data_IF_867716037481
#
_entry.id   IF_867716037481
#
_cell.length_a   1.000
_cell.length_b   1.000
_cell.length_c   1.000
_cell.angle_alpha   90.00
_cell.angle_beta   90.00
_cell.angle_gamma   90.00
#
_symmetry.space_group_name_H-M   'P 1'
#
loop_
_entity.id
_entity.type
_entity.pdbx_description
1 polymer ?
#
# COMPACT_ATOMS: atom_id res chain seq x y z
N UNK A 1 26.41 -24.75 18.48
CA UNK A 1 25.55 -23.15 18.02
C UNK A 1 24.58 -23.65 16.65
N UNK A 2 23.11 -23.34 17.44
CA UNK A 2 22.09 -23.55 16.76
C UNK A 2 21.95 -22.50 15.62
N UNK A 3 22.06 -22.74 14.70
CA UNK A 3 21.92 -21.62 13.57
C UNK A 3 20.57 -20.81 12.99
N UNK A 4 20.53 -19.70 12.76
CA UNK A 4 19.16 -18.86 13.08
C UNK A 4 18.73 -19.18 11.65
N UNK A 5 17.10 -19.41 11.90
CA UNK A 5 15.97 -19.74 10.98
C UNK A 5 16.22 -18.45 10.11
N UNK A 6 16.46 -18.96 8.58
CA UNK A 6 16.26 -17.71 8.00
C UNK A 6 17.72 -16.68 7.67
N UNK A 7 18.89 -17.48 8.10
CA UNK A 7 20.18 -17.12 8.14
C UNK A 7 20.81 -17.28 6.31
N UNK A 8 21.61 -16.96 5.74
CA UNK A 8 22.27 -16.63 4.79
C UNK A 8 22.78 -18.19 4.42
N UNK A 9 23.43 -18.87 5.72
CA UNK A 9 23.86 -19.96 6.35
C UNK A 9 23.24 -20.90 6.28
N UNK A 10 21.99 -20.67 6.94
CA UNK A 10 20.71 -21.77 6.81
C UNK A 10 20.30 -21.97 5.68
N UNK A 11 20.12 -21.05 4.76
CA UNK A 11 19.79 -20.97 3.13
C UNK A 11 20.42 -22.06 2.89
N UNK A 12 22.04 -22.01 2.62
CA UNK A 12 22.93 -22.95 2.24
C UNK A 12 23.32 -23.82 2.28
N UNK A 13 23.57 -24.32 3.56
CA UNK A 13 22.98 -26.03 4.45
C UNK A 13 21.93 -26.37 3.86
N UNK A 14 20.69 -25.54 3.53
CA UNK A 14 19.42 -26.56 3.10
C UNK A 14 19.89 -26.62 1.62
N UNK A 15 20.55 -25.79 0.95
CA UNK A 15 20.67 -25.95 -0.73
C UNK A 15 22.57 -27.28 -1.18
N UNK A 16 23.33 -27.22 0.08
CA UNK A 16 24.07 -28.12 0.01
C UNK A 16 23.61 -29.75 0.69
N UNK A 17 22.67 -30.14 1.45
CA UNK A 17 22.13 -30.85 2.12
C UNK A 17 21.05 -31.34 0.53
N UNK A 18 20.64 -30.54 -0.50
CA UNK A 18 20.02 -30.83 -1.64
C UNK A 18 20.78 -31.50 -2.25
N UNK A 19 21.95 -30.84 -2.74
CA UNK A 19 23.38 -31.29 -3.52
C UNK A 19 23.69 -32.36 -3.18
N UNK A 20 23.86 -33.10 -1.52
CA UNK A 20 24.59 -34.46 -1.49
C UNK A 20 23.33 -35.22 -1.52
N UNK A 21 21.96 -34.98 -1.65
CA UNK A 21 20.68 -35.74 -1.92
C UNK A 21 20.69 -35.98 -3.20
N UNK A 22 21.04 -35.16 -4.04
CA UNK A 22 20.92 -35.31 -5.74
C UNK A 22 21.66 -36.12 -5.95
N UNK A 23 23.10 -36.00 -5.50
CA UNK A 23 24.77 -37.02 -5.93
C UNK A 23 24.72 -38.03 -5.24
N UNK A 24 24.65 -38.39 -3.91
CA UNK A 24 24.96 -39.86 -2.88
C UNK A 24 23.63 -40.47 -2.52
N UNK A 25 22.63 -40.15 -2.72
CA UNK A 25 21.06 -40.53 -2.99
C UNK A 25 20.14 -40.73 -4.01
N UNK A 26 20.21 -40.87 -5.32
CA UNK A 26 19.61 -40.67 -6.55
C UNK A 26 18.60 -41.43 -6.06
N UNK A 27 18.75 -43.21 -5.39
CA UNK A 27 17.73 -43.18 -5.13
C UNK A 27 16.20 -42.88 -4.44
N UNK A 28 16.59 -41.58 -3.69
CA UNK A 28 15.21 -41.07 -2.58
C UNK A 28 14.31 -40.02 -3.71
N UNK A 29 15.10 -39.38 -4.82
CA UNK A 29 14.89 -38.49 -5.54
C UNK A 29 14.14 -37.61 -5.63
N UNK A 30 15.08 -36.46 -5.23
CA UNK A 30 14.40 -34.62 -4.73
C UNK A 30 12.77 -34.99 -4.97
N UNK A 31 12.09 -34.49 -4.04
CA UNK A 31 10.57 -34.27 -4.35
C UNK A 31 10.63 -32.73 -5.09
N UNK A 32 9.71 -31.97 -5.68
CA UNK A 32 9.24 -30.45 -5.20
C UNK A 32 9.12 -30.04 -3.91
N UNK A 33 8.85 -30.45 -3.17
CA UNK A 33 8.06 -30.69 -1.51
C UNK A 33 9.99 -29.96 -0.91
N UNK A 34 10.69 -30.76 -1.41
CA UNK A 34 12.63 -30.67 -1.12
C UNK A 34 12.37 -29.42 -1.57
N UNK A 35 12.66 -29.42 -3.16
CA UNK A 35 13.75 -28.11 -3.58
C UNK A 35 12.76 -26.77 -3.02
N UNK A 36 11.03 -26.56 -3.28
CA UNK A 36 10.57 -25.78 -2.59
C UNK A 36 10.89 -25.55 -0.70
N UNK A 37 11.54 -26.31 -0.13
CA UNK A 37 12.25 -26.29 1.23
C UNK A 37 13.24 -25.59 0.81
N UNK A 38 14.52 -25.72 0.29
CA UNK A 38 15.35 -24.73 0.09
C UNK A 38 14.99 -23.31 -0.83
N UNK A 39 14.14 -23.33 -1.41
CA UNK A 39 13.64 -22.40 -2.55
C UNK A 39 13.26 -21.22 -1.02
N UNK A 40 12.38 -21.45 -0.39
CA UNK A 40 11.52 -20.96 0.49
C UNK A 40 12.95 -20.54 1.87
N UNK A 41 13.65 -21.29 2.26
CA UNK A 41 15.04 -21.00 2.90
C UNK A 41 15.69 -19.65 2.31
N UNK A 42 16.05 -19.72 1.18
CA UNK A 42 16.37 -18.33 0.70
C UNK A 42 15.63 -17.07 0.60
N UNK A 43 14.37 -17.39 0.19
CA UNK A 43 13.33 -16.47 0.50
C UNK A 43 13.57 -15.90 1.66
N UNK A 44 13.29 -16.44 2.69
CA UNK A 44 13.51 -16.17 4.48
C UNK A 44 14.49 -15.17 4.82
N UNK A 45 15.92 -16.32 3.61
CA UNK A 45 17.21 -15.46 4.04
C UNK A 45 17.34 -14.16 3.60
N UNK A 46 16.71 -13.80 2.43
CA UNK A 46 16.31 -12.58 1.60
C UNK A 46 15.57 -11.48 2.67
N UNK A 47 14.74 -12.00 3.35
CA UNK A 47 13.26 -11.41 4.09
C UNK A 47 13.82 -10.76 5.34
N UNK A 48 15.20 -11.19 5.87
CA UNK A 48 15.22 -11.46 7.26
C UNK A 48 17.00 -10.46 7.22
N UNK A 49 17.23 -10.58 6.35
CA UNK A 49 18.36 -9.62 5.79
C UNK A 49 18.24 -8.27 5.75
N UNK A 50 18.73 -7.50 6.53
CA UNK A 50 18.45 -6.32 6.69
C UNK A 50 19.12 -5.45 5.39
N UNK A 51 20.51 -6.07 4.62
CA UNK A 51 21.11 -5.98 3.78
C UNK A 51 20.49 -6.08 2.14
N UNK A 52 20.62 -4.85 1.43
CA UNK A 52 20.32 -4.90 -0.07
C UNK A 52 20.93 -6.30 -0.80
N UNK A 53 21.93 -5.99 -0.39
CA UNK A 53 23.52 -6.73 -1.08
C UNK A 53 22.83 -8.41 -0.94
N UNK A 54 22.96 -8.61 0.71
CA UNK A 54 22.20 -9.95 1.17
C UNK A 54 20.61 -10.74 0.37
N UNK A 55 19.75 -9.55 0.24
CA UNK A 55 18.60 -9.89 -0.07
C UNK A 55 18.52 -9.97 -1.81
N UNK A 56 19.71 -9.28 -2.04
CA UNK A 56 19.42 -9.56 -4.22
C UNK A 56 20.47 -11.06 -3.83
N UNK A 57 21.34 -11.19 -3.20
CA UNK A 57 22.27 -12.49 -2.97
C UNK A 57 21.35 -13.63 -3.25
N UNK A 58 20.66 -13.56 -2.20
CA UNK A 58 19.72 -14.87 -1.66
C UNK A 58 18.52 -15.03 -3.14
N UNK A 59 17.85 -13.74 -3.21
CA UNK A 59 17.26 -14.04 -4.80
C UNK A 59 17.57 -14.69 -6.07
N UNK A 60 19.12 -14.35 -6.43
CA UNK A 60 19.39 -14.82 -7.18
C UNK A 60 19.61 -16.22 -6.92
N UNK A 61 19.97 -16.47 -6.01
CA UNK A 61 20.61 -17.86 -5.94
C UNK A 61 19.07 -18.88 -5.90
N UNK A 62 18.02 -18.60 -5.54
CA UNK A 62 16.54 -18.99 -5.19
C UNK A 62 16.12 -18.83 -6.81
N UNK A 63 16.56 -17.97 -7.84
CA UNK A 63 16.23 -18.16 -9.47
C UNK A 63 17.29 -19.11 -9.82
N UNK A 64 18.49 -19.08 -9.74
CA UNK A 64 19.45 -19.85 -10.09
C UNK A 64 19.00 -21.44 -9.82
N UNK A 65 18.58 -21.72 -8.42
CA UNK A 65 17.51 -23.20 -8.14
C UNK A 65 16.63 -23.16 -8.64
N UNK A 66 15.50 -22.25 -9.20
CA UNK A 66 14.49 -22.73 -10.18
C UNK A 66 14.53 -23.13 -11.47
N UNK A 67 15.83 -22.16 -12.21
CA UNK A 67 15.88 -22.64 -13.12
C UNK A 67 16.49 -24.10 -13.83
N UNK A 68 17.85 -24.42 -12.70
CA UNK A 68 18.43 -25.59 -12.86
C UNK A 68 17.05 -27.05 -12.87
N UNK A 69 15.83 -26.39 -11.72
CA UNK A 69 15.00 -27.46 -12.00
C UNK A 69 13.97 -27.34 -13.79
N UNK A 70 13.88 -26.01 -14.19
CA UNK A 70 13.95 -25.94 -15.40
C UNK A 70 14.27 -26.60 -16.38
N UNK A 71 15.43 -26.46 -16.14
CA UNK A 71 16.41 -27.18 -17.10
C UNK A 71 16.50 -28.34 -17.35
N UNK A 72 16.68 -29.15 -16.42
CA UNK A 72 16.52 -30.87 -15.90
C UNK A 72 15.20 -31.27 -16.48
N UNK A 73 14.46 -30.59 -16.04
CA UNK A 73 12.71 -30.64 -16.53
C UNK A 73 13.16 -31.67 -18.17
N UNK A 74 13.42 -30.43 -18.80
CA UNK A 74 13.49 -30.59 -20.21
C UNK A 74 14.54 -31.52 -20.74
N UNK A 75 15.98 -32.19 -19.92
CA UNK A 75 16.70 -33.07 -20.42
C UNK A 75 16.36 -34.08 -20.11
N UNK A 76 15.86 -34.21 -18.57
CA UNK A 76 15.79 -35.84 -18.46
C UNK A 76 14.30 -36.14 -18.03
N UNK A 77 13.37 -35.79 -18.99
CA UNK A 77 12.32 -36.38 -19.09
C UNK A 77 11.82 -37.25 -17.97
N UNK A 78 11.55 -37.04 -16.60
CA UNK A 78 11.14 -37.30 -15.49
C UNK A 78 12.01 -38.41 -14.30
N UNK A 79 13.52 -37.70 -14.53
CA UNK A 79 14.22 -37.63 -13.26
C UNK A 79 13.99 -37.07 -12.00
N UNK A 80 13.59 -35.73 -12.51
CA UNK A 80 13.09 -34.45 -11.55
C UNK A 80 12.37 -34.16 -11.30
N UNK A 81 11.34 -33.68 -10.29
CA UNK A 81 10.05 -33.01 -10.25
C UNK A 81 9.92 -31.80 -10.78
N UNK A 82 9.14 -32.05 -11.97
CA UNK A 82 8.67 -30.36 -12.58
C UNK A 82 8.69 -29.20 -11.14
N UNK A 83 9.22 -27.92 -11.62
CA UNK A 83 8.85 -27.07 -10.86
C UNK A 83 7.01 -26.57 -10.86
N UNK A 84 6.41 -26.22 -9.42
CA UNK A 84 5.54 -25.70 -9.72
C UNK A 84 5.12 -24.57 -9.36
N UNK A 85 4.38 -24.14 -8.78
CA UNK A 85 3.74 -22.52 -8.86
C UNK A 85 4.25 -21.92 -7.40
N UNK A 86 4.07 -23.14 -6.79
CA UNK A 86 4.87 -22.71 -5.19
C UNK A 86 6.14 -22.34 -5.37
N UNK A 87 7.04 -23.24 -5.97
CA UNK A 87 8.44 -22.97 -6.90
C UNK A 87 9.11 -21.55 -7.06
N UNK A 88 8.03 -20.99 -7.91
CA UNK A 88 7.55 -19.54 -8.85
C UNK A 88 7.49 -18.86 -7.39
N UNK A 89 6.51 -18.89 -6.99
CA UNK A 89 6.25 -18.11 -5.61
C UNK A 89 7.14 -17.42 -4.72
N UNK A 90 7.86 -18.16 -4.15
CA UNK A 90 9.19 -18.54 -3.58
C UNK A 90 10.04 -17.68 -4.06
N UNK A 91 10.71 -17.81 -5.11
CA UNK A 91 11.56 -17.44 -5.66
C UNK A 91 11.31 -15.65 -6.05
N UNK A 92 9.83 -15.51 -6.73
CA UNK A 92 8.72 -14.47 -6.64
C UNK A 92 9.04 -13.09 -5.04
N UNK A 93 8.72 -14.46 -4.25
CA UNK A 93 9.02 -13.25 -3.04
C UNK A 93 10.41 -13.03 -2.71
N UNK A 94 11.43 -13.80 -2.84
CA UNK A 94 12.67 -13.76 -3.12
C UNK A 94 13.05 -12.11 -3.26
N UNK A 95 12.68 -12.56 -4.65
CA UNK A 95 12.75 -11.11 -5.51
C UNK A 95 12.08 -9.93 -4.75
N UNK A 96 10.88 -10.18 -4.15
CA UNK A 96 10.13 -9.12 -3.52
C UNK A 96 11.37 -8.27 -2.41
N UNK A 97 11.34 -8.67 -1.74
CA UNK A 97 12.56 -8.47 -0.71
C UNK A 97 13.55 -7.76 -1.00
N UNK A 98 14.34 -8.56 -1.92
CA UNK A 98 15.39 -8.10 -3.00
C UNK A 98 14.97 -6.71 -3.12
N UNK A 99 13.82 -6.10 -3.92
CA UNK A 99 13.18 -4.62 -4.64
C UNK A 99 13.12 -4.06 -3.36
N UNK A 100 12.46 -4.45 -2.13
CA UNK A 100 11.89 -3.69 -0.74
C UNK A 100 13.70 -3.06 0.01
N UNK A 101 14.08 -4.45 -0.38
CA UNK A 101 15.71 -4.10 0.91
C UNK A 101 16.84 -3.10 0.14
N UNK A 102 16.62 -2.98 -1.23
CA UNK A 102 17.35 -2.19 -2.60
C UNK A 102 16.59 -0.64 -2.05
N UNK A 103 15.14 -0.55 -2.24
CA UNK A 103 14.83 0.46 -2.10
C UNK A 103 14.88 1.54 -0.72
N UNK A 104 15.36 0.37 0.16
CA UNK A 104 15.57 1.33 1.39
C UNK A 104 16.66 1.21 1.70
N UNK A 105 17.89 1.30 1.02
CA UNK A 105 18.83 1.27 0.61
C UNK A 105 18.98 2.75 -0.15
N UNK A 106 18.04 2.67 -0.82
CA UNK A 106 18.16 4.34 -1.92
C UNK A 106 18.85 3.48 -3.06
N UNK A 107 18.77 2.10 -3.51
CA UNK A 107 19.62 1.72 -4.63
C UNK A 107 18.10 1.53 -5.77
N UNK A 108 18.16 1.92 -6.36
CA UNK A 108 16.80 2.10 -7.34
C UNK A 108 17.05 1.20 -8.56
N UNK A 109 18.04 0.98 -8.49
CA UNK A 109 18.91 0.40 -9.89
C UNK A 109 18.23 -1.11 -9.63
N UNK A 110 18.95 -1.38 -8.54
CA UNK A 110 18.41 -2.82 -8.25
C UNK A 110 17.38 -3.46 -7.80
N UNK A 111 16.58 -2.48 -7.41
CA UNK A 111 14.90 -2.44 -6.64
C UNK A 111 13.96 -2.70 -8.07
N UNK A 112 14.73 -1.95 -9.17
CA UNK A 112 14.09 -2.48 -10.65
C UNK A 112 14.11 -3.49 -11.23
N UNK A 113 16.20 -3.76 -11.14
CA UNK A 113 16.41 -4.89 -11.82
C UNK A 113 15.39 -6.73 -10.82
N UNK A 114 15.23 -6.27 -9.57
CA UNK A 114 14.44 -7.21 -9.02
C UNK A 114 13.13 -7.34 -9.92
N UNK A 115 12.33 -6.26 -9.90
CA UNK A 115 10.94 -6.26 -10.16
C UNK A 115 10.67 -6.58 -12.19
N UNK A 116 11.92 -6.27 -12.96
CA UNK A 116 11.78 -6.93 -14.13
C UNK A 116 12.24 -8.83 -14.16
N UNK A 117 13.21 -9.19 -13.26
CA UNK A 117 13.30 -10.21 -12.62
C UNK A 117 12.16 -11.21 -12.54
N UNK A 118 11.53 -10.58 -11.55
CA UNK A 118 10.30 -11.39 -10.93
C UNK A 118 8.90 -11.60 -12.17
N UNK A 119 8.90 -10.11 -12.72
CA UNK A 119 8.15 -10.32 -14.40
C UNK A 119 8.25 -11.15 -15.24
N UNK A 120 9.84 -11.48 -15.61
CA UNK A 120 10.21 -12.42 -16.48
C UNK A 120 10.13 -13.61 -15.48
N UNK A 121 10.11 -14.19 -14.61
CA UNK A 121 10.47 -15.09 -13.94
C UNK A 121 8.06 -15.71 -13.74
N UNK A 122 7.46 -14.32 -13.54
CA UNK A 122 5.50 -15.01 -13.77
C UNK A 122 5.63 -14.88 -15.83
N UNK A 123 6.04 -14.76 -16.40
CA UNK A 123 6.39 -14.99 -18.34
C UNK A 123 6.72 -16.91 -18.21
N UNK A 124 8.01 -16.67 -17.42
CA UNK A 124 8.16 -18.10 -17.36
C UNK A 124 7.24 -19.17 -16.95
N UNK A 125 6.15 -18.97 -15.66
CA UNK A 125 5.56 -19.77 -15.06
C UNK A 125 3.74 -20.14 -15.73
N UNK A 126 3.62 -18.64 -16.54
CA UNK A 126 2.86 -18.93 -17.41
C UNK A 126 2.42 -19.70 -18.78
N UNK A 127 4.09 -19.92 -18.79
CA UNK A 127 4.71 -20.82 -20.05
C UNK A 127 4.39 -22.34 -19.89
N UNK A 128 4.31 -22.80 -18.74
CA UNK A 128 4.36 -23.98 -18.14
C UNK A 128 2.77 -24.37 -17.96
N UNK A 129 2.42 -25.77 -18.02
CA UNK A 129 1.08 -26.36 -18.01
C UNK A 129 0.74 -26.59 -17.16
N UNK A 130 0.83 -25.82 -15.50
CA UNK A 130 0.25 -25.59 -14.24
C UNK A 130 -1.26 -25.79 -14.03
N UNK A 131 -1.77 -26.14 -13.21
CA UNK A 131 -2.77 -26.47 -13.01
C UNK A 131 -3.73 -25.28 -12.05
N UNK A 132 -3.04 -24.66 -11.32
CA UNK A 132 -3.53 -24.21 -10.05
C UNK A 132 -3.65 -22.57 -10.14
N UNK A 133 -4.78 -21.97 -10.28
CA UNK A 133 -5.28 -20.89 -10.86
C UNK A 133 -4.76 -20.00 -9.35
N UNK A 134 -5.00 -20.20 -8.28
CA UNK A 134 -5.34 -19.38 -6.99
C UNK A 134 -3.41 -18.79 -6.68
N UNK A 135 -2.54 -19.78 -6.30
CA UNK A 135 -0.94 -19.79 -6.54
C UNK A 135 -0.65 -18.77 -7.45
N UNK A 136 -1.18 -19.14 -8.78
CA UNK A 136 -0.78 -18.24 -9.83
C UNK A 136 -1.29 -16.89 -9.85
N UNK A 137 -2.41 -16.07 -9.05
CA UNK A 137 -3.02 -15.73 -9.02
C UNK A 137 -1.80 -14.77 -7.72
N UNK A 138 -1.44 -15.47 -6.93
CA UNK A 138 -0.35 -14.66 -5.84
C UNK A 138 0.69 -14.24 -6.22
N UNK A 139 1.45 -15.15 -7.24
CA UNK A 139 2.42 -14.78 -7.43
C UNK A 139 2.24 -13.88 -9.08
N UNK A 140 1.23 -13.49 -9.55
CA UNK A 140 0.82 -12.23 -10.41
C UNK A 140 0.94 -10.88 -8.59
N UNK A 141 0.06 -11.15 -8.12
CA UNK A 141 -0.03 -10.05 -7.18
C UNK A 141 1.25 -9.67 -5.67
N UNK A 142 1.92 -10.49 -6.26
CA UNK A 142 3.65 -9.90 -5.78
C UNK A 142 4.43 -9.34 -6.66
N UNK A 143 4.31 -9.51 -8.14
CA UNK A 143 4.74 -8.76 -8.84
C UNK A 143 4.15 -7.31 -9.12
N UNK A 144 3.10 -7.35 -9.13
CA UNK A 144 2.17 -6.32 -8.76
C UNK A 144 2.57 -5.51 -7.70
N UNK A 145 2.82 -5.75 -6.70
CA UNK A 145 3.53 -5.14 -5.20
C UNK A 145 4.72 -4.91 -5.38
N UNK A 146 5.84 -5.61 -6.21
CA UNK A 146 7.03 -4.98 -6.22
C UNK A 146 6.52 -4.07 -7.55
N UNK A 147 6.03 -3.68 -8.60
CA UNK A 147 6.01 -2.63 -9.16
C UNK A 147 5.82 -1.44 -8.71
N UNK A 148 4.66 -1.80 -7.79
CA UNK A 148 4.04 -0.67 -6.79
C UNK A 148 4.89 -0.24 -5.93
N UNK A 149 5.88 -0.99 -5.36
CA UNK A 149 7.12 -0.20 -4.25
C UNK A 149 7.66 0.65 -5.12
N UNK A 150 7.80 0.36 -6.48
CA UNK A 150 8.77 1.21 -6.82
C UNK A 150 8.39 2.89 -7.30
N UNK A 151 7.08 3.16 -7.44
CA UNK A 151 6.10 4.39 -7.55
C UNK A 151 6.62 5.71 -6.62
N UNK A 152 6.74 6.85 -7.52
CA UNK A 152 7.18 7.84 -6.42
C UNK A 152 8.79 8.07 -6.52
N UNK A 153 9.52 7.20 -7.05
CA UNK A 153 10.91 7.49 -6.70
C UNK A 153 11.20 8.23 -7.74
N UNK A 154 12.74 9.04 -7.94
CA UNK A 154 12.98 9.87 -8.94
C UNK A 154 13.54 9.40 -9.57
N UNK A 155 13.62 10.05 -11.24
CA UNK A 155 13.84 9.50 -12.64
C UNK A 155 13.50 8.08 -13.14
N UNK A 156 11.63 7.99 -12.32
CA UNK A 156 11.26 6.83 -13.61
C UNK A 156 9.54 7.30 -13.16
N UNK A 157 9.22 7.25 -14.59
CA UNK A 157 7.92 7.45 -15.43
C UNK A 157 7.31 6.36 -15.72
N UNK A 158 6.35 5.92 -14.82
CA UNK A 158 4.96 4.71 -15.09
C UNK A 158 5.29 3.33 -14.22
N UNK A 159 6.01 3.56 -13.44
CA UNK A 159 5.69 2.00 -12.43
C UNK A 159 4.32 2.02 -11.87
N UNK A 160 3.81 2.99 -11.67
CA UNK A 160 2.55 2.99 -11.09
C UNK A 160 1.34 2.23 -12.24
N UNK A 161 1.52 2.58 -13.32
CA UNK A 161 0.87 2.27 -14.63
C UNK A 161 1.06 1.03 -15.07
N UNK A 162 2.57 0.69 -15.01
CA UNK A 162 2.69 -0.93 -15.34
C UNK A 162 2.34 -1.82 -13.59
N UNK A 163 1.98 -1.53 -12.92
CA UNK A 163 1.69 -2.14 -11.73
C UNK A 163 -0.21 -2.25 -12.21
N UNK A 164 -0.43 -1.51 -11.96
CA UNK A 164 -2.14 -1.71 -12.99
C UNK A 164 -2.07 -1.84 -13.98
N UNK A 165 -1.43 -2.17 -15.25
CA UNK A 165 -1.61 -3.15 -15.70
C UNK A 165 -1.48 -4.42 -15.93
N UNK A 166 -0.59 -4.76 -14.61
CA UNK A 166 -0.80 -5.97 -14.22
C UNK A 166 -1.82 -6.57 -13.86
N UNK A 167 -2.33 -5.57 -12.62
CA UNK A 167 -3.13 -5.79 -11.56
C UNK A 167 -4.52 -6.13 -12.87
N UNK A 168 -4.84 -5.57 -13.73
CA UNK A 168 -5.90 -5.91 -14.73
C UNK A 168 -6.01 -6.67 -15.11
N UNK A 169 -4.34 -7.51 -16.17
CA UNK A 169 -4.86 -8.70 -16.64
C UNK A 169 -5.14 -9.87 -15.39
N UNK A 170 -4.07 -9.42 -14.00
CA UNK A 170 -4.45 -10.31 -13.30
C UNK A 170 -6.12 -10.37 -12.90
N UNK A 171 -7.34 -9.52 -12.82
CA UNK A 171 -8.16 -9.62 -13.07
C UNK A 171 -9.01 -9.86 -14.18
N UNK A 172 -8.37 -9.22 -15.08
CA UNK A 172 -9.48 -10.43 -16.54
C UNK A 172 -9.25 -11.71 -16.52
N UNK A 173 -7.91 -12.43 -16.09
CA UNK A 173 -7.47 -13.95 -15.58
C UNK A 173 -8.26 -14.61 -14.79
N UNK A 174 -8.29 -13.85 -13.14
CA UNK A 174 -9.19 -14.49 -12.09
C UNK A 174 -10.63 -14.43 -12.85
N UNK A 175 -11.17 -13.80 -13.69
CA UNK A 175 -12.02 -13.85 -13.66
C UNK A 175 -13.12 -14.01 -12.98
N UNK A 176 -14.10 -14.58 -11.79
CA UNK A 176 -15.08 -14.43 -10.53
C UNK A 176 -14.58 -15.13 -9.98
N UNK A 177 -13.31 -15.45 -9.83
CA UNK A 177 -12.07 -15.55 -8.46
C UNK A 177 -11.82 -14.62 -7.11
N UNK A 178 -12.12 -14.31 -6.46
CA UNK A 178 -12.08 -13.46 -5.57
C UNK A 178 -10.75 -13.40 -5.56
N UNK A 179 -10.32 -11.84 -5.59
CA UNK A 179 -9.35 -10.98 -5.67
C UNK A 179 -9.21 -10.32 -4.39
N UNK A 180 -7.90 -10.22 -3.53
CA UNK A 180 -7.35 -9.83 -2.47
C UNK A 180 -7.53 -8.40 -2.81
N UNK A 181 -8.05 -7.47 -1.85
CA UNK A 181 -8.09 -6.15 -2.20
C UNK A 181 -7.10 -5.36 -1.73
N UNK A 182 -6.10 -6.23 -1.16
CA UNK A 182 -4.78 -5.59 -1.35
C UNK A 182 -3.63 -5.12 -2.36
N UNK A 183 -4.10 -6.24 -3.47
CA UNK A 183 -3.55 -5.82 -4.32
C UNK A 183 -3.84 -4.45 -5.11
N UNK A 184 -5.20 -4.13 -5.15
CA UNK A 184 -5.99 -3.05 -5.62
C UNK A 184 -5.19 -1.85 -4.96
N UNK A 185 -5.48 -1.66 -3.40
CA UNK A 185 -4.70 -0.96 -2.37
C UNK A 185 -3.10 -0.24 -2.80
N UNK A 186 -2.35 -1.07 -3.06
CA UNK A 186 -0.58 -1.17 -3.36
C UNK A 186 -0.89 -0.39 -4.61
N UNK A 187 -1.67 -0.31 -5.74
CA UNK A 187 -1.78 -0.04 -6.84
C UNK A 187 -2.46 1.34 -6.31
N UNK A 188 -3.25 1.52 -5.90
CA UNK A 188 -3.59 3.05 -5.37
C UNK A 188 -2.90 3.67 -4.79
N UNK A 189 -2.29 3.90 -3.91
CA UNK A 189 -1.25 3.82 -3.20
C UNK A 189 0.03 4.89 -4.35
N UNK A 190 0.66 3.57 -4.89
CA UNK A 190 1.28 3.44 -5.82
C UNK A 190 1.06 5.04 -6.80
N UNK A 191 -0.21 5.30 -7.27
CA UNK A 191 -0.64 6.26 -8.09
C UNK A 191 -0.64 7.73 -7.08
N UNK A 192 -1.30 7.73 -5.70
CA UNK A 192 -0.52 8.64 -4.66
C UNK A 192 0.51 8.97 -5.04
N UNK A 193 1.60 8.16 -4.34
CA UNK A 193 2.96 8.45 -4.77
C UNK A 193 3.87 8.93 -5.89
N UNK A 194 3.13 8.49 -6.54
CA UNK A 194 3.43 9.16 -8.18
C UNK A 194 2.66 10.83 -8.46
N UNK A 195 1.77 11.02 -8.13
CA UNK A 195 1.23 12.04 -7.97
C UNK A 195 1.89 13.16 -7.37
N UNK A 196 2.52 12.94 -6.14
CA UNK A 196 3.37 13.76 -5.21
C UNK A 196 4.65 14.18 -5.71
N UNK A 197 4.96 13.52 -7.21
CA UNK A 197 5.64 14.44 -7.94
C UNK A 197 5.56 15.71 -8.48
N UNK A 198 6.46 17.20 -8.72
CA UNK A 198 6.12 18.27 -9.11
C UNK A 198 5.72 18.70 -10.30
N UNK A 199 5.01 17.91 -10.60
CA UNK A 199 4.78 18.01 -12.46
C UNK A 199 3.16 17.76 -11.95
N UNK A 200 2.53 19.21 -11.87
CA UNK A 200 1.07 19.35 -11.82
C UNK A 200 0.17 19.36 -13.18
N UNK A 201 0.65 19.90 -14.14
CA UNK A 201 -0.17 20.05 -15.50
C UNK A 201 -0.77 19.06 -15.91
N UNK A 202 -0.45 17.78 -15.77
CA UNK A 202 -0.94 16.29 -15.59
C UNK A 202 -1.80 15.68 -14.52
N UNK A 203 -1.94 16.57 -13.77
CA UNK A 203 -2.41 16.16 -11.98
C UNK A 203 -3.30 15.20 -12.35
N UNK A 204 -4.56 16.07 -12.90
CA UNK A 204 -5.89 15.93 -13.22
C UNK A 204 -6.21 14.60 -14.02
N UNK A 205 -5.30 14.20 -15.39
CA UNK A 205 -5.34 13.31 -15.97
C UNK A 205 -4.86 12.21 -15.54
N UNK A 206 -3.79 12.21 -14.57
CA UNK A 206 -3.36 10.73 -13.87
C UNK A 206 -4.29 10.45 -12.65
N UNK A 207 -4.71 11.19 -11.84
CA UNK A 207 -5.91 11.16 -11.28
C UNK A 207 -7.20 10.79 -11.29
N UNK A 208 -7.43 10.87 -12.66
CA UNK A 208 -8.62 9.62 -13.05
C UNK A 208 -8.55 8.25 -12.97
N UNK A 209 -7.67 7.76 -13.27
CA UNK A 209 -6.54 6.19 -12.74
C UNK A 209 -6.82 5.84 -11.96
N UNK A 210 -6.71 6.09 -10.80
CA UNK A 210 -7.05 5.90 -9.00
C UNK A 210 -8.49 5.76 -8.52
N UNK A 211 -9.25 6.86 -9.45
CA UNK A 211 -10.35 7.55 -9.25
C UNK A 211 -11.62 6.42 -9.48
N UNK A 212 -10.79 6.00 -10.65
CA UNK A 212 -11.40 5.00 -11.89
C UNK A 212 -11.87 3.60 -10.95
N UNK A 213 -10.48 3.54 -11.00
CA UNK A 213 -10.12 2.38 -10.20
C UNK A 213 -10.92 1.36 -9.03
N UNK A 214 -10.85 2.87 -7.89
CA UNK A 214 -11.99 2.51 -6.91
C UNK A 214 -13.18 2.81 -6.78
N UNK A 215 -14.02 3.68 -8.00
CA UNK A 215 -15.07 3.49 -8.60
C UNK A 215 -15.87 2.15 -9.41
N UNK A 216 -14.74 1.31 -9.89
CA UNK A 216 -15.12 -0.25 -9.94
C UNK A 216 -15.14 -1.55 -9.33
N UNK A 217 -14.22 -0.97 -8.01
CA UNK A 217 -14.17 -1.53 -7.16
C UNK A 217 -15.14 -1.44 -6.24
N UNK A 218 -16.01 0.08 -6.12
CA UNK A 218 -17.34 -0.06 -5.46
C UNK A 218 -18.39 -0.76 -6.10
N UNK A 219 -18.26 -0.83 -7.26
CA UNK A 219 -19.10 -1.12 -8.50
C UNK A 219 -19.30 -2.72 -8.50
N UNK A 220 -18.04 -3.10 -7.24
CA UNK A 220 -17.97 -4.80 -7.78
C UNK A 220 -17.40 -5.67 -8.59
N UNK A 221 -16.84 -4.69 -9.28
CA UNK A 221 -16.22 -5.36 -11.02
C UNK A 221 -15.48 -5.63 -10.76
N UNK A 222 -14.37 -6.41 -9.50
CA UNK A 222 -13.46 -7.09 -9.73
C UNK A 222 -13.29 -8.51 -8.69
N UNK A 223 -14.53 -8.76 -8.14
CA UNK A 223 -14.91 -9.42 -6.97
C UNK A 223 -14.76 -9.41 -5.50
N UNK A 224 -14.30 -7.99 -5.65
CA UNK A 224 -13.45 -7.58 -4.26
C UNK A 224 -13.83 -6.06 -3.83
N UNK A 225 -13.94 -6.40 -2.54
CA UNK A 225 -14.72 -4.80 -1.53
C UNK A 225 -13.79 -4.06 -1.16
N UNK A 226 -13.81 -2.67 -1.68
CA UNK A 226 -12.88 -1.71 -1.37
C UNK A 226 -12.83 -1.43 0.50
N UNK A 227 -11.86 -1.20 1.02
CA UNK A 227 -11.49 -1.32 2.14
C UNK A 227 -11.38 0.42 2.70
N UNK A 228 -11.17 0.61 3.79
CA UNK A 228 -11.00 2.12 4.34
C UNK A 228 -9.45 2.29 3.70
N UNK A 229 -8.36 1.61 3.70
CA UNK A 229 -7.20 1.81 2.51
C UNK A 229 -7.57 2.70 1.41
N UNK A 230 -7.96 2.05 0.63
CA UNK A 230 -8.42 2.37 -0.63
C UNK A 230 -9.31 3.46 -1.08
N UNK A 231 -10.25 4.22 -0.40
CA UNK A 231 -10.45 4.88 -0.11
C UNK A 231 -9.07 6.20 0.49
N UNK A 232 -8.95 6.36 1.15
CA UNK A 232 -7.87 6.86 2.20
C UNK A 232 -6.17 6.97 0.96
N UNK A 233 -6.46 6.43 0.12
CA UNK A 233 -5.46 6.05 -1.25
C UNK A 233 -6.06 7.30 -1.94
N UNK A 234 -6.93 7.34 -2.70
CA UNK A 234 -7.71 7.97 -3.71
C UNK A 234 -7.69 9.48 -3.01
N UNK A 235 -8.50 9.88 -2.06
CA UNK A 235 -8.52 11.14 -1.21
C UNK A 235 -6.76 11.77 -0.93
N UNK A 236 -5.97 10.79 -0.91
CA UNK A 236 -4.35 11.07 -1.04
C UNK A 236 -3.98 11.33 -2.40
N UNK A 237 -4.12 10.95 -3.07
CA UNK A 237 -3.71 10.93 -4.60
C UNK A 237 -4.28 12.76 -4.98
N UNK A 238 -5.41 12.83 -4.92
CA UNK A 238 -6.28 13.96 -4.90
C UNK A 238 -5.39 15.37 -4.30
N UNK A 239 -5.12 15.66 -3.24
CA UNK A 239 -4.13 16.11 -2.70
C UNK A 239 -2.49 16.11 -2.92
N UNK A 240 -1.91 15.49 -3.37
CA UNK A 240 -0.38 15.00 -2.93
C UNK A 240 0.10 15.87 -4.37
N UNK A 241 0.00 15.99 -5.34
CA UNK A 241 0.75 17.26 -6.07
C UNK A 241 0.67 18.46 -5.95
N UNK A 242 -0.48 18.92 -4.57
CA UNK A 242 -0.06 20.25 -4.43
C UNK A 242 0.44 20.47 -2.90
N UNK A 243 1.05 19.21 -1.92
CA UNK A 243 1.39 19.04 -0.67
C UNK A 243 2.23 19.91 -0.51
N UNK A 244 3.54 20.58 -1.52
CA UNK A 244 4.80 21.09 -1.50
C UNK A 244 4.61 22.69 -1.92
N UNK A 245 3.01 23.30 -2.27
CA UNK A 245 3.01 24.37 -3.31
C UNK A 245 1.61 25.11 -2.36
N UNK A 246 2.18 26.25 -1.74
CA UNK A 246 0.96 26.74 -1.06
C UNK A 246 1.31 28.07 -1.80
N UNK A 247 1.67 28.57 -2.34
CA UNK A 247 1.53 29.56 -3.24
C UNK A 247 1.27 30.05 -4.95
N UNK A 248 0.41 28.56 -5.02
CA UNK A 248 -0.09 28.96 -6.55
C UNK A 248 -1.29 29.72 -6.58
N UNK A 249 -1.60 30.54 -7.68
CA UNK A 249 -2.74 31.22 -7.92
C UNK A 249 -4.30 30.13 -7.53
N UNK A 250 -4.82 31.01 -8.04
CA UNK A 250 -6.47 30.10 -8.22
C UNK A 250 -6.46 29.21 -9.41
N UNK A 251 -6.58 27.61 -9.24
CA UNK A 251 -5.86 26.62 -10.49
C UNK A 251 -7.03 25.76 -10.25
N UNK A 252 -8.33 25.89 -11.57
CA UNK A 252 -9.28 24.99 -11.61
C UNK A 252 -9.00 23.80 -11.41
N UNK A 253 -8.01 23.01 -11.77
CA UNK A 253 -7.07 21.89 -11.43
C UNK A 253 -7.73 21.46 -10.15
N UNK A 254 -7.44 22.41 -8.70
CA UNK A 254 -7.51 22.01 -7.63
C UNK A 254 -8.99 22.20 -7.14
N UNK A 255 -9.74 22.59 -7.52
CA UNK A 255 -11.27 22.89 -7.12
C UNK A 255 -11.77 21.22 -7.63
N UNK A 256 -11.31 21.21 -8.92
CA UNK A 256 -11.58 19.47 -9.50
C UNK A 256 -10.93 18.70 -8.65
N UNK A 257 -9.66 18.62 -8.08
CA UNK A 257 -9.19 17.61 -7.48
C UNK A 257 -9.87 17.45 -5.73
N UNK A 258 -10.41 18.64 -5.47
CA UNK A 258 -11.40 18.91 -4.00
C UNK A 258 -12.53 17.79 -4.41
N UNK A 259 -13.36 18.26 -5.32
CA UNK A 259 -14.67 17.86 -5.52
C UNK A 259 -14.33 16.42 -5.52
N UNK A 260 -13.47 15.93 -6.28
CA UNK A 260 -13.12 14.00 -6.31
C UNK A 260 -12.63 13.92 -4.84
N UNK A 261 -11.97 14.65 -4.04
CA UNK A 261 -11.70 14.02 -2.83
C UNK A 261 -12.95 14.19 -1.72
N UNK A 262 -13.71 14.80 -2.28
CA UNK A 262 -14.99 15.03 -1.51
C UNK A 262 -16.07 14.07 -2.24
N UNK A 263 -16.36 13.76 -3.05
CA UNK A 263 -16.90 12.48 -3.24
C UNK A 263 -16.64 10.87 -3.40
N UNK A 264 -15.40 10.99 -2.61
CA UNK A 264 -14.61 9.71 -2.64
C UNK A 264 -14.77 9.39 -0.39
N UNK A 265 -14.79 10.70 -0.52
CA UNK A 265 -14.98 10.88 0.90
C UNK A 265 -16.77 10.72 1.54
N UNK A 266 -17.73 11.07 0.28
CA UNK A 266 -19.00 11.58 0.72
C UNK A 266 -19.73 9.52 0.72
N UNK A 267 -19.13 8.73 -0.34
CA UNK A 267 -19.46 7.84 -0.24
C UNK A 267 -19.33 6.58 0.39
N UNK A 268 -17.81 7.03 0.91
CA UNK A 268 -17.59 6.58 2.27
C UNK A 268 -18.24 6.49 3.70
N UNK A 269 -18.44 7.80 3.63
CA UNK A 269 -20.01 7.85 4.31
C UNK A 269 -21.11 7.99 4.22
N UNK A 270 -21.72 7.53 3.27
CA UNK A 270 -23.27 7.55 3.46
C UNK A 270 -23.28 5.60 3.51
N UNK A 271 -22.12 4.92 3.44
CA UNK A 271 -22.02 3.14 3.49
C UNK A 271 -22.14 3.29 5.43
N UNK A 272 -22.40 3.58 6.16
CA UNK A 272 -22.89 3.71 7.56
C UNK A 272 -23.25 2.14 7.71
N UNK A 273 -23.66 1.20 6.90
CA UNK A 273 -24.00 0.14 6.97
C UNK A 273 -22.94 -0.96 6.55
N UNK A 274 -22.17 -0.42 5.55
CA UNK A 274 -20.95 -1.48 5.20
C UNK A 274 -19.79 -1.73 5.99
N UNK A 275 -18.55 -2.40 5.57
CA UNK A 275 -17.17 -3.07 5.90
C UNK A 275 -16.23 -1.44 6.01
N UNK A 276 -16.85 0.05 5.18
CA UNK A 276 -16.19 0.87 5.45
C UNK A 276 -16.74 1.98 6.09
N UNK A 277 -16.12 2.29 7.01
CA UNK A 277 -16.06 3.94 8.05
C UNK A 277 -14.92 4.82 7.74
N UNK A 278 -15.55 6.23 7.92
CA UNK A 278 -14.13 7.19 8.46
C UNK A 278 -13.64 6.81 9.29
N UNK A 279 -12.34 6.72 9.11
CA UNK A 279 -11.16 6.34 10.44
C UNK A 279 -10.41 7.71 10.74
N UNK A 280 -9.21 7.60 11.99
CA UNK A 280 -8.43 8.79 11.67
C UNK A 280 -7.55 9.36 10.59
N UNK A 281 -7.56 7.71 9.77
CA UNK A 281 -6.45 8.53 8.92
C UNK A 281 -7.41 8.97 7.46
N UNK A 282 -8.37 8.69 7.32
CA UNK A 282 -9.44 9.08 6.36
C UNK A 282 -9.42 10.46 6.74
N UNK A 283 -9.74 11.38 7.90
CA UNK A 283 -9.93 12.42 8.55
C UNK A 283 -8.81 13.40 8.29
N UNK A 284 -7.99 12.51 8.57
CA UNK A 284 -6.28 13.16 8.19
C UNK A 284 -5.92 13.42 7.06
N UNK A 285 -6.25 13.00 5.63
CA UNK A 285 -6.12 13.16 4.14
C UNK A 285 -7.39 14.43 4.69
N UNK A 286 -8.32 14.16 4.73
CA UNK A 286 -9.67 15.10 4.54
C UNK A 286 -8.96 16.40 4.66
N UNK A 287 -8.22 16.59 6.02
CA UNK A 287 -8.04 18.03 6.44
C UNK A 287 -6.40 18.55 5.96
N UNK A 288 -5.93 17.33 5.62
CA UNK A 288 -4.54 17.59 4.43
C UNK A 288 -5.23 18.30 3.07
N UNK A 289 -6.56 17.55 2.55
CA UNK A 289 -6.97 17.83 0.98
C UNK A 289 -7.74 19.51 1.11
N UNK A 290 -8.21 20.26 2.12
CA UNK A 290 -8.89 21.07 2.93
C UNK A 290 -7.39 22.21 2.73
N UNK A 291 -6.47 21.87 3.39
CA UNK A 291 -5.36 22.60 3.85
C UNK A 291 -4.38 22.84 2.57
N UNK A 292 -4.55 21.74 1.22
CA UNK A 292 -3.57 21.63 -0.13
C UNK A 292 -4.27 22.05 -1.39
N UNK A 293 -5.61 21.91 -1.42
CA UNK A 293 -6.76 22.54 -2.67
C UNK A 293 -7.16 23.71 -2.25
N UNK A 294 -8.24 23.89 -1.13
CA UNK A 294 -8.30 25.18 -0.70
C UNK A 294 -7.60 26.33 -0.90
N UNK A 295 -7.58 27.61 -1.86
CA UNK A 295 -6.88 28.80 -2.08
C UNK A 295 -6.74 29.61 -0.28
N UNK A 296 -5.54 30.39 -0.24
CA UNK A 296 -5.50 31.28 1.02
C UNK A 296 -5.65 32.54 0.86
N UNK A 297 -5.91 32.65 -0.43
CA UNK A 297 -5.78 34.22 -1.26
C UNK A 297 -6.98 35.62 -1.02
N UNK A 298 -7.69 34.74 -0.77
CA UNK A 298 -9.49 35.30 -0.71
C UNK A 298 -9.84 35.60 0.53
N UNK A 299 -10.50 36.62 1.42
CA UNK A 299 -11.35 36.58 2.22
C UNK A 299 -12.63 35.53 1.86
N UNK A 300 -13.13 35.69 0.50
CA UNK A 300 -14.56 34.44 0.81
C UNK A 300 -13.93 33.20 0.41
N UNK A 301 -12.52 33.29 -0.30
CA UNK A 301 -11.63 31.51 0.43
C UNK A 301 -11.90 31.24 1.88
N UNK A 302 -11.25 31.90 2.48
CA UNK A 302 -11.31 31.78 3.55
C UNK A 302 -12.79 31.29 4.49
N UNK A 303 -13.36 31.75 4.16
CA UNK A 303 -14.32 31.90 5.37
C UNK A 303 -15.38 30.14 4.96
N UNK A 304 -15.58 30.12 3.59
CA UNK A 304 -15.55 28.60 3.15
C UNK A 304 -14.83 27.39 3.54
N UNK A 305 -13.44 27.93 3.18
CA UNK A 305 -12.27 27.01 3.96
C UNK A 305 -12.83 26.59 5.44
N UNK A 306 -12.65 27.39 6.37
CA UNK A 306 -13.48 27.31 7.66
C UNK A 306 -14.78 26.46 7.91
N UNK A 307 -15.81 26.84 7.43
CA UNK A 307 -16.77 26.12 6.97
C UNK A 307 -16.63 24.33 6.63
N UNK A 308 -15.83 24.14 5.56
CA UNK A 308 -15.54 23.28 4.86
C UNK A 308 -14.60 22.37 6.53
N UNK A 309 -13.52 23.44 6.86
CA UNK A 309 -12.81 22.33 7.92
C UNK A 309 -14.01 22.08 9.07
N UNK A 310 -14.68 22.97 9.37
CA UNK A 310 -15.89 22.74 10.63
C UNK A 310 -16.70 21.80 10.44
N UNK A 311 -17.06 21.50 9.56
CA UNK A 311 -18.01 20.16 8.79
C UNK A 311 -17.09 19.17 9.16
N UNK A 312 -16.46 18.82 8.63
CA UNK A 312 -14.97 17.47 8.46
C UNK A 312 -14.97 17.56 10.05
N UNK A 313 -14.38 18.55 11.24
CA UNK A 313 -13.83 18.37 12.65
C UNK A 313 -15.08 18.14 12.91
N UNK A 314 -16.50 18.37 12.95
CA UNK A 314 -17.25 18.08 13.56
C UNK A 314 -17.98 16.23 13.08
N UNK A 315 -17.89 16.00 11.76
CA UNK A 315 -17.85 14.79 12.37
C UNK A 315 -16.76 13.81 12.21
N UNK A 316 -15.61 14.12 12.83
CA UNK A 316 -14.05 13.59 13.21
C UNK A 316 -14.65 13.44 14.78
N UNK A 317 -15.10 14.35 15.33
CA UNK A 317 -15.53 14.71 16.50
C UNK A 317 -16.48 13.32 16.77
N UNK A 318 -17.73 13.42 16.63
CA UNK A 318 -18.93 12.64 16.31
C UNK A 318 -18.66 10.67 16.42
N UNK A 319 -17.51 11.06 14.86
CA UNK A 319 -17.10 9.19 15.14
C UNK A 319 -16.18 8.89 15.79
N UNK A 320 -15.11 9.80 17.04
CA UNK A 320 -14.35 9.27 18.15
C UNK A 320 -13.04 8.95 17.37
N UNK A 321 -13.02 9.52 16.08
CA UNK A 321 -11.76 9.77 15.44
C UNK A 321 -10.92 10.66 15.38
N UNK A 322 -10.94 11.88 16.28
CA UNK A 322 -9.82 12.55 16.07
C UNK A 322 -8.34 12.36 16.95
N UNK A 323 -7.56 12.50 16.36
CA UNK A 323 -5.84 12.11 16.44
C UNK A 323 -5.38 13.26 16.59
N UNK A 324 -4.26 13.16 17.29
CA UNK A 324 -3.24 14.29 17.13
C UNK A 324 -2.47 14.63 15.94
N UNK A 325 -2.19 13.71 15.17
CA UNK A 325 -2.11 14.02 13.73
C UNK A 325 -2.82 14.95 12.98
N UNK A 326 -4.42 14.62 13.02
CA UNK A 326 -5.70 15.06 12.44
C UNK A 326 -5.34 16.63 13.08
N UNK A 327 -5.70 16.87 14.38
CA UNK A 327 -5.52 17.97 14.96
C UNK A 327 -4.28 18.95 14.21
N UNK A 328 -3.42 18.67 14.75
CA UNK A 328 -1.85 19.08 14.47
C UNK A 328 -2.54 19.75 12.51
N UNK A 329 -2.83 19.38 12.06
CA UNK A 329 -2.97 19.44 10.85
C UNK A 329 -3.79 20.63 10.53
N UNK A 330 -4.98 20.48 11.44
CA UNK A 330 -6.32 21.47 11.49
C UNK A 330 -5.35 22.72 12.22
N UNK A 331 -4.69 22.68 13.10
CA UNK A 331 -3.64 23.65 13.82
C UNK A 331 -3.14 25.07 12.95
N UNK A 332 -2.24 23.98 11.62
CA UNK A 332 -1.69 24.65 10.60
C UNK A 332 -1.99 24.81 9.62
N UNK A 333 -3.13 24.33 9.31
CA UNK A 333 -4.44 24.93 8.22
C UNK A 333 -5.16 26.25 9.12
N UNK A 334 -5.52 26.72 10.31
CA UNK A 334 -5.96 27.54 10.50
C UNK A 334 -5.53 28.79 11.30
N UNK A 335 -5.73 30.17 11.41
CA UNK A 335 -5.22 31.30 11.70
C UNK A 335 -5.97 30.74 13.92
N UNK A 336 -4.66 30.92 14.14
CA UNK A 336 -5.30 31.28 16.19
C UNK A 336 -6.86 30.74 16.63
N UNK A 337 -7.16 32.60 15.67
CA UNK A 337 -8.28 32.96 16.33
C UNK A 337 -9.42 32.08 15.64
N UNK A 338 -9.29 31.56 14.11
CA UNK A 338 -10.30 30.49 13.53
C UNK A 338 -10.36 29.16 14.53
N UNK A 339 -9.11 28.86 14.43
CA UNK A 339 -8.69 27.47 15.75
C UNK A 339 -9.56 27.80 16.74
N UNK A 340 -9.65 28.75 17.75
CA UNK A 340 -10.32 29.15 18.77
C UNK A 340 -11.59 29.08 18.89
N UNK A 341 -12.26 29.86 17.88
CA UNK A 341 -13.27 29.75 17.43
C UNK A 341 -14.39 28.49 16.71
N UNK A 342 -13.27 27.35 16.47
CA UNK A 342 -13.63 25.66 15.75
C UNK A 342 -13.81 25.08 16.83
N UNK A 343 -13.04 25.41 17.84
CA UNK A 343 -13.10 24.73 19.44
C UNK A 343 -14.24 25.26 20.18
N UNK A 344 -14.47 26.51 19.97
CA UNK A 344 -14.97 27.10 21.01
C UNK A 344 -16.82 26.46 21.02
N UNK A 345 -17.02 26.29 19.24
CA UNK A 345 -18.55 26.07 18.75
C UNK A 345 -18.33 24.40 19.11
N UNK A 346 -17.61 23.87 19.61
CA UNK A 346 -17.61 22.26 19.60
C UNK A 346 -17.85 22.23 20.88
N UNK A 347 -17.20 22.85 21.82
CA UNK A 347 -16.62 22.69 23.45
C UNK A 347 -18.07 23.19 24.00
N UNK A 348 -18.59 24.13 23.69
CA UNK A 348 -20.22 24.47 24.03
C UNK A 348 -20.80 23.30 24.56
N UNK A 349 -20.87 22.62 24.46
CA UNK A 349 -21.74 21.14 24.48
C UNK A 349 -21.04 20.43 25.76
N UNK A 350 -19.41 20.14 26.55
CA UNK A 350 -18.83 19.75 26.87
C UNK A 350 -18.41 20.50 28.42
N UNK A 351 -18.96 22.17 28.17
CA UNK A 351 -18.58 23.04 29.55
C UNK A 351 -17.00 23.07 29.95
N UNK A 352 -15.83 22.48 28.62
CA UNK A 352 -14.59 22.78 28.68
C UNK A 352 -13.90 24.05 28.49
N UNK A 353 -13.58 24.97 29.69
CA UNK A 353 -12.80 25.95 29.48
C UNK A 353 -11.40 26.10 29.26
N UNK A 354 -11.02 26.07 27.95
CA UNK A 354 -9.53 26.08 27.37
C UNK A 354 -8.72 27.23 28.08
N UNK A 355 -8.00 26.55 29.04
CA UNK A 355 -6.59 27.22 29.66
C UNK A 355 -5.35 26.78 28.88
N UNK A 356 -4.33 28.34 29.03
CA UNK A 356 -3.18 28.59 28.58
C UNK A 356 -2.94 28.43 27.15
N UNK A 357 -1.99 28.78 26.49
CA UNK A 357 -1.47 28.83 25.52
C UNK A 357 -1.42 28.05 24.62
N UNK A 358 -1.34 28.98 23.12
CA UNK A 358 -1.67 28.32 21.65
C UNK A 358 -0.70 27.07 21.50
N UNK A 359 -0.33 26.65 22.50
CA UNK A 359 0.14 25.85 22.26
C UNK A 359 -0.41 23.91 21.58
N UNK A 360 -0.09 23.77 20.34
CA UNK A 360 -1.03 22.56 19.86
C UNK A 360 -1.14 21.05 20.64
N UNK A 361 -0.08 20.64 20.91
CA UNK A 361 0.17 19.48 22.23
C UNK A 361 -0.70 19.93 23.32
N UNK A 362 -0.73 20.85 23.73
CA UNK A 362 -1.37 21.42 25.45
C UNK A 362 -3.05 21.45 25.16
N UNK A 363 -3.53 21.90 23.48
CA UNK A 363 -5.03 21.97 23.13
C UNK A 363 -5.40 20.30 22.77
N UNK A 364 -5.12 19.93 22.27
CA UNK A 364 -4.85 17.91 22.12
C UNK A 364 -5.78 17.55 23.58
N UNK A 365 -4.97 17.51 24.37
CA UNK A 365 -4.64 16.59 25.81
C UNK A 365 -5.80 17.52 26.53
N UNK A 366 -6.48 19.20 26.14
CA UNK A 366 -7.87 19.23 27.15
C UNK A 366 -9.06 18.60 26.27
N UNK A 367 -8.89 18.09 24.96
CA UNK A 367 -9.88 17.69 23.68
C UNK A 367 -11.03 16.68 24.59
N UNK A 368 -12.25 16.45 24.79
CA UNK A 368 -13.07 15.43 25.34
C UNK A 368 -12.59 13.88 24.76
N UNK A 369 -12.38 12.81 25.72
CA UNK A 369 -11.74 11.90 25.49
C UNK A 369 -12.43 11.00 24.68
N UNK A 370 -13.61 11.58 24.10
CA UNK A 370 -15.02 10.92 23.59
C UNK A 370 -14.68 11.15 22.00
N UNK A 371 -14.10 12.33 21.83
CA UNK A 371 -13.62 12.79 20.39
C UNK A 371 -12.47 11.59 20.06
N UNK A 372 -11.51 11.35 20.84
CA UNK A 372 -9.81 9.95 20.57
C UNK A 372 -10.62 8.74 20.68
N UNK A 373 -10.47 8.20 19.41
CA UNK A 373 -10.43 6.50 20.11
C UNK A 373 -9.51 5.52 20.99
N UNK A 374 -9.28 6.35 21.85
CA UNK A 374 -8.35 6.08 23.14
C UNK A 374 -9.01 6.79 24.06
N UNK A 375 -10.50 7.15 24.02
CA UNK A 375 -11.46 6.84 25.17
C UNK A 375 -12.09 5.80 25.73
N UNK A 376 -11.25 4.65 26.24
CA UNK A 376 -11.70 3.34 27.06
C UNK A 376 -12.83 2.51 26.93
N UNK A 377 -13.81 2.67 26.86
CA UNK A 377 -14.66 1.84 26.55
C UNK A 377 -15.34 1.14 25.07
N UNK A 378 -14.34 1.14 23.94
CA UNK A 378 -14.83 0.55 22.50
C UNK A 378 -14.61 -0.93 22.93
N UNK A 379 -13.91 -1.38 23.50
CA UNK A 379 -13.83 -3.02 24.08
C UNK A 379 -15.33 -3.21 24.11
N UNK A 380 -16.58 -2.71 23.80
CA UNK A 380 -17.85 -3.65 23.26
C UNK A 380 -18.38 -3.76 22.27
N UNK A 381 -18.05 -2.28 20.94
CA UNK A 381 -18.80 -2.31 20.16
C UNK A 381 -17.97 -2.97 19.21
N UNK A 382 -16.76 -3.61 19.40
CA UNK A 382 -15.98 -4.62 18.26
C UNK A 382 -16.79 -6.07 18.95
N UNK A 383 -17.09 -6.43 19.87
CA UNK A 383 -17.54 -7.73 20.23
C UNK A 383 -19.27 -8.44 19.36
N UNK A 384 -19.33 -7.86 18.60
CA UNK A 384 -20.33 -7.62 17.39
C UNK A 384 -20.19 -8.28 15.80
N UNK A 385 -18.31 -8.63 16.21
CA UNK A 385 -17.75 -8.31 14.39
C UNK A 385 -16.53 -9.87 14.84
N UNK A 386 -16.65 -10.61 15.60
CA UNK A 386 -16.38 -11.75 15.39
C UNK A 386 -17.12 -12.48 15.73
#
# INVERSE_FOLDING_TARGET
MMERRGSITSAKLAEDLLHLLEEYYFELAPTTAIYNSVLNAWSQAGKMGNDAKVSLYAAVRASALLDQMLDEERQLSGMLPPPNESSFLMVINAMSHAANSALKAGNISDAKNAAINAEELLQKMELQPLETRQIALSCRGSVVRIWASLSGMSGSHDYAARAHTLLMNMAEEAGHLPIDVIYFNVVLDAWARDLSRKDTGQAMSRLSKPRALLMDLIGGKYNAMPDNSSFNHVIRACYAPWASRQNVEEDEDRRNAWEMAFDVYSRMAERHHGACRPDAHTYTHMFKAIACLWPKNTAKSSDERVALCKNIFQSCCQDGQLSKTSFWVISTLLESSELMDLLSHELRDHNIMIKGGLNPDRLYTQMPAEWSRNGRNVKSLNRHKQ
#
